data_IF_975053203113
#
_entry.id   IF_975053203113
#
_cell.length_a   1.000
_cell.length_b   1.000
_cell.length_c   1.000
_cell.angle_alpha   90.00
_cell.angle_beta   90.00
_cell.angle_gamma   90.00
#
_symmetry.space_group_name_H-M   'P 1'
#
loop_
_entity.id
_entity.type
_entity.pdbx_description
1 polymer ?
#
# COMPACT_ATOMS: atom_id res chain seq x y z
N UNK A 1 6.19 7.04 33.53
CA UNK A 1 6.09 6.85 31.90
C UNK A 1 4.84 6.75 31.54
N UNK A 2 4.50 7.36 30.90
CA UNK A 2 2.84 7.82 30.51
C UNK A 2 3.17 6.58 29.26
N UNK A 3 1.81 5.62 28.83
CA UNK A 3 2.49 4.87 27.94
C UNK A 3 1.76 5.43 26.61
N UNK A 4 2.72 4.78 25.28
CA UNK A 4 2.47 5.74 24.07
C UNK A 4 0.88 5.27 23.76
N UNK A 5 0.00 6.30 23.62
CA UNK A 5 -1.42 6.12 23.72
C UNK A 5 -1.30 5.28 22.57
N UNK A 6 -2.78 4.44 22.83
CA UNK A 6 -3.17 3.11 21.38
C UNK A 6 -3.45 4.29 20.23
N UNK A 7 -3.56 3.88 19.01
CA UNK A 7 -3.67 4.87 17.70
C UNK A 7 -5.31 4.49 17.62
N UNK A 8 -5.90 5.41 17.35
CA UNK A 8 -7.43 4.94 16.75
C UNK A 8 -7.96 5.83 15.60
N UNK A 9 -8.37 4.68 14.58
CA UNK A 9 -8.41 4.01 13.47
C UNK A 9 -9.78 4.74 13.49
N UNK A 10 -10.76 4.93 14.06
CA UNK A 10 -12.33 5.83 13.49
C UNK A 10 -12.15 6.63 12.36
N UNK A 11 -11.34 7.43 12.30
CA UNK A 11 -11.50 8.90 11.16
C UNK A 11 -11.23 8.17 10.02
N UNK A 12 -9.78 7.32 9.56
CA UNK A 12 -9.20 6.61 8.79
C UNK A 12 -10.62 5.92 7.97
N UNK A 13 -11.52 4.82 9.42
CA UNK A 13 -12.47 4.12 8.52
C UNK A 13 -13.84 5.11 8.19
N UNK A 14 -13.41 6.55 8.51
CA UNK A 14 -14.28 7.20 8.13
C UNK A 14 -14.41 8.13 6.82
N UNK A 15 -13.03 7.94 6.23
CA UNK A 15 -12.28 8.33 5.02
C UNK A 15 -12.21 7.20 4.05
N UNK A 16 -12.82 5.57 4.57
CA UNK A 16 -12.24 4.64 3.67
C UNK A 16 -13.62 3.94 3.46
N UNK A 17 -13.62 3.91 1.88
CA UNK A 17 -14.96 3.14 1.28
C UNK A 17 -14.54 1.93 0.83
N UNK A 18 -15.64 1.28 -0.16
CA UNK A 18 -15.17 0.35 -0.66
C UNK A 18 -14.02 0.02 -1.46
N UNK A 19 -13.88 0.92 -2.02
CA UNK A 19 -12.36 0.94 -3.20
C UNK A 19 -11.09 1.71 -2.36
N UNK A 20 -11.21 2.61 -1.47
CA UNK A 20 -9.98 3.39 -0.72
C UNK A 20 -10.24 4.52 0.16
N UNK A 21 -9.18 4.65 0.63
CA UNK A 21 -9.05 5.82 1.44
C UNK A 21 -9.31 7.29 0.44
N UNK A 22 -10.00 8.14 0.83
CA UNK A 22 -10.23 9.38 0.36
C UNK A 22 -8.77 10.27 0.02
N UNK A 23 -8.21 10.76 -0.90
CA UNK A 23 -6.63 11.38 -0.89
C UNK A 23 -7.11 12.84 0.20
N UNK A 24 -8.46 13.48 0.76
CA UNK A 24 -8.38 14.80 1.44
C UNK A 24 -9.25 14.45 2.23
N UNK A 25 -9.53 15.50 3.12
CA UNK A 25 -10.74 15.95 4.05
C UNK A 25 -11.28 17.15 4.34
N UNK A 26 -12.01 17.59 4.59
CA UNK A 26 -12.35 18.87 5.26
C UNK A 26 -13.13 18.64 6.93
N UNK A 27 -12.01 18.53 7.63
CA UNK A 27 -12.04 18.24 9.15
C UNK A 27 -12.01 17.08 9.58
N UNK A 28 -13.15 16.06 9.66
CA UNK A 28 -14.11 14.51 9.47
C UNK A 28 -14.27 14.24 8.55
N UNK A 29 -14.79 15.19 7.41
CA UNK A 29 -15.81 14.87 6.05
C UNK A 29 -14.79 14.53 4.97
N UNK A 30 -14.82 13.67 4.55
CA UNK A 30 -14.29 12.73 2.95
C UNK A 30 -14.39 14.21 1.89
N UNK A 31 -13.26 14.74 1.47
CA UNK A 31 -13.77 15.35 -0.36
C UNK A 31 -13.22 14.58 -1.23
N UNK A 32 -14.43 14.05 -2.01
CA UNK A 32 -15.14 13.15 -2.61
C UNK A 32 -14.38 13.32 -4.19
N UNK A 33 -14.20 14.73 -4.45
CA UNK A 33 -14.17 14.91 -5.72
C UNK A 33 -12.56 14.72 -5.78
N UNK A 34 -11.79 14.59 -4.60
CA UNK A 34 -10.06 14.40 -4.77
C UNK A 34 -9.98 12.92 -5.04
N UNK A 35 -10.88 12.17 -5.10
CA UNK A 35 -10.97 10.08 -5.09
C UNK A 35 -9.34 9.98 -4.53
N UNK A 36 -8.91 9.01 -5.13
CA UNK A 36 -8.25 8.20 -4.08
C UNK A 36 -6.32 8.47 -4.97
N UNK A 37 -5.64 7.75 -3.82
CA UNK A 37 -4.44 7.34 -4.29
C UNK A 37 -3.46 6.50 -4.11
N UNK A 38 -3.01 5.66 -5.19
CA UNK A 38 -2.03 4.50 -4.48
C UNK A 38 -0.89 4.74 -3.65
N UNK A 39 -0.21 5.82 -3.42
CA UNK A 39 0.41 6.66 -2.05
C UNK A 39 -0.41 6.55 -0.67
N UNK A 40 -1.53 6.49 -1.12
CA UNK A 40 -2.37 6.41 -0.09
C UNK A 40 -2.44 5.56 0.55
N UNK A 41 -2.54 4.69 -0.06
CA UNK A 41 -3.22 2.76 -0.02
C UNK A 41 -2.19 2.48 -0.03
N UNK A 42 -1.12 2.92 -0.29
CA UNK A 42 0.26 2.32 0.26
C UNK A 42 0.77 2.51 2.29
N UNK A 43 0.19 3.97 2.37
CA UNK A 43 0.65 3.77 3.68
C UNK A 43 -0.42 3.56 4.57
N UNK A 44 -1.94 3.20 3.97
CA UNK A 44 -3.00 2.19 4.94
C UNK A 44 -2.55 1.01 4.80
N UNK A 45 -1.81 0.53 4.10
CA UNK A 45 -1.76 -0.86 4.41
C UNK A 45 -0.53 -1.40 5.37
N UNK A 46 0.56 -0.10 4.70
CA UNK A 46 1.56 -0.30 6.30
C UNK A 46 1.26 -0.36 7.46
N UNK A 47 0.16 0.86 7.44
CA UNK A 47 0.00 0.86 9.25
C UNK A 47 -0.61 0.05 9.87
N UNK A 48 -2.14 -0.69 8.63
CA UNK A 48 -2.81 -1.58 8.90
C UNK A 48 -2.21 -2.89 9.19
N UNK A 49 -1.39 -3.35 8.59
CA UNK A 49 -0.60 -4.56 8.94
C UNK A 49 -0.26 -5.03 9.83
N UNK A 50 0.74 -3.41 10.56
CA UNK A 50 1.57 -3.50 11.49
C UNK A 50 1.02 -2.98 12.59
N UNK A 51 -0.39 -3.14 12.49
CA UNK A 51 -1.59 -2.88 14.28
C UNK A 51 -1.55 -4.03 14.82
N UNK A 52 -0.57 -4.16 15.94
CA UNK A 52 -0.64 -5.64 16.74
C UNK A 52 -1.86 -5.26 17.43
N UNK A 53 -2.41 -6.95 17.81
CA UNK A 53 -4.43 -7.28 17.93
C UNK A 53 -4.89 -6.27 17.15
N UNK A 54 -5.17 -6.01 15.27
CA UNK A 54 -5.91 -5.65 14.61
C UNK A 54 -7.37 -5.86 14.80
N UNK A 55 -8.18 -5.26 14.94
CA UNK A 55 -9.57 -5.69 15.00
C UNK A 55 -10.18 -5.90 13.33
N UNK A 56 -11.54 -5.94 13.25
CA UNK A 56 -12.36 -6.24 11.86
C UNK A 56 -12.17 -5.13 11.52
N UNK A 57 -12.38 -4.00 11.66
CA UNK A 57 -12.49 -2.88 11.49
C UNK A 57 -10.86 -2.30 10.67
N UNK A 58 -9.89 -2.68 11.35
CA UNK A 58 -8.33 -2.47 10.66
C UNK A 58 -7.90 -3.55 10.03
N UNK A 59 -8.40 -4.72 10.20
CA UNK A 59 -8.24 -5.55 8.98
C UNK A 59 -9.17 -5.46 7.72
N UNK A 60 -10.24 -5.35 8.26
CA UNK A 60 -10.72 -4.52 6.39
C UNK A 60 -9.93 -3.32 5.85
N UNK A 61 -8.90 -2.05 6.52
CA UNK A 61 -8.48 -1.39 5.93
C UNK A 61 -7.24 -1.93 5.32
N UNK A 62 -6.51 -2.47 5.70
CA UNK A 62 -5.72 -4.16 4.82
C UNK A 62 -6.34 -4.46 3.79
N UNK A 63 -7.48 -4.97 3.78
CA UNK A 63 -8.30 -5.76 2.78
C UNK A 63 -8.20 -4.32 1.68
N UNK A 64 -8.78 -3.72 1.54
CA UNK A 64 -9.44 -2.59 0.76
C UNK A 64 -8.09 -1.92 -0.24
N UNK A 65 -6.92 -1.85 1.02
CA UNK A 65 -5.80 -1.10 0.78
C UNK A 65 -5.14 -2.42 -0.58
N UNK A 66 -4.80 -3.56 0.19
CA UNK A 66 -4.60 -4.33 -0.82
C UNK A 66 -5.13 -4.87 -2.62
N UNK A 67 -6.50 -4.47 -1.95
CA UNK A 67 -6.87 -4.81 -3.40
C UNK A 67 -6.79 -3.46 -4.10
N UNK A 68 -7.18 -1.93 -3.73
CA UNK A 68 -6.68 -1.20 -4.39
C UNK A 68 -5.46 -1.17 -5.09
N UNK A 69 -4.62 -1.19 -4.08
CA UNK A 69 -3.18 -1.30 -4.90
C UNK A 69 -2.70 -2.63 -6.14
N UNK A 70 -3.40 -3.75 -6.03
CA UNK A 70 -3.23 -4.62 -7.11
C UNK A 70 -4.24 -4.15 -8.28
N UNK A 71 -5.54 -3.04 -8.06
CA UNK A 71 -5.78 -2.83 -9.50
C UNK A 71 -5.03 -1.71 -10.01
N UNK A 72 -4.59 -0.89 -9.41
CA UNK A 72 -3.71 0.22 -9.33
C UNK A 72 -2.42 -0.38 -10.49
N UNK A 73 -1.84 -1.47 -10.11
CA UNK A 73 -0.92 -2.09 -10.45
C UNK A 73 -0.90 -2.64 -12.66
N UNK A 74 -0.28 -2.44 -13.06
CA UNK A 74 -0.21 -2.76 -14.45
C UNK A 74 0.12 -4.72 -14.39
N UNK A 75 -0.06 -5.38 -15.36
CA UNK A 75 0.79 -6.75 -15.66
C UNK A 75 2.40 -6.87 -15.71
N UNK A 76 2.57 -5.64 -15.95
CA UNK A 76 4.11 -5.38 -16.69
C UNK A 76 4.53 -4.53 -14.77
N UNK A 77 3.96 -4.51 -13.49
CA UNK A 77 4.36 -4.19 -12.50
C UNK A 77 4.34 -2.55 -12.28
N UNK A 78 4.04 -2.08 -12.98
CA UNK A 78 3.94 -0.14 -13.27
C UNK A 78 2.79 -0.12 -12.08
N UNK A 79 2.71 1.00 -11.81
CA UNK A 79 1.14 1.31 -11.18
C UNK A 79 0.83 2.81 -12.10
N UNK A 80 -0.82 2.90 -11.60
CA UNK A 80 -1.65 4.06 -11.44
C UNK A 80 -1.31 4.91 -10.47
N UNK A 81 -1.49 5.88 -10.00
CA UNK A 81 -1.40 6.93 -8.73
C UNK A 81 -2.82 7.10 -8.70
N UNK A 82 -3.65 7.68 -9.49
CA UNK A 82 -4.78 8.52 -9.47
C UNK A 82 -5.83 7.82 -9.72
N UNK A 83 -6.85 7.87 -8.86
CA UNK A 83 -8.12 7.26 -9.07
C UNK A 83 -9.48 8.29 -8.98
N UNK A 84 -10.39 8.69 -9.84
CA UNK A 84 -11.44 9.41 -9.43
C UNK A 84 -12.41 9.13 -8.51
N UNK A 85 -13.30 9.73 -7.71
CA UNK A 85 -14.24 9.00 -7.36
C UNK A 85 -15.47 8.14 -8.06
N UNK A 86 -15.34 8.42 -9.18
CA UNK A 86 -16.27 7.21 -10.22
C UNK A 86 -15.56 6.25 -10.35
N UNK A 87 -14.04 5.80 -9.71
CA UNK A 87 -13.54 4.71 -10.26
C UNK A 87 -12.68 4.56 -11.33
N UNK A 88 -12.77 5.53 -11.69
CA UNK A 88 -11.85 5.81 -13.15
C UNK A 88 -10.25 6.27 -12.79
N UNK A 89 -9.03 5.24 -13.28
CA UNK A 89 -8.06 5.89 -13.51
C UNK A 89 -7.55 6.86 -14.52
N UNK A 90 -7.41 8.07 -14.10
CA UNK A 90 -6.98 9.72 -14.77
C UNK A 90 -5.44 9.76 -14.82
N UNK A 91 -4.79 9.03 -14.37
CA UNK A 91 -3.08 8.85 -14.92
C UNK A 91 -2.64 7.12 -15.51
N UNK A 92 -1.62 7.86 -16.91
CA UNK A 92 -0.75 6.52 -17.15
C UNK A 92 -0.13 5.75 -16.10
N UNK A 93 0.14 4.70 -16.02
CA UNK A 93 1.17 3.85 -15.50
C UNK A 93 2.57 4.30 -15.46
N UNK A 94 2.88 4.54 -14.15
CA UNK A 94 4.39 4.53 -13.75
C UNK A 94 5.27 4.48 -13.25
N UNK A 95 6.28 4.44 -13.29
CA UNK A 95 7.58 3.96 -12.16
C UNK A 95 7.84 4.72 -11.04
N UNK A 96 7.11 5.97 -10.75
CA UNK A 96 7.13 7.11 -10.14
C UNK A 96 7.32 6.47 -8.66
N UNK A 97 7.34 7.66 -7.62
CA UNK A 97 6.82 7.56 -6.39
C UNK A 97 6.13 6.90 -5.76
N UNK A 98 4.79 6.65 -6.49
CA UNK A 98 3.63 5.86 -6.30
C UNK A 98 4.22 3.68 -6.49
N UNK A 99 4.59 4.18 -7.59
CA UNK A 99 5.38 2.78 -7.61
C UNK A 99 5.89 2.07 -6.37
N UNK A 100 6.67 3.05 -6.16
CA UNK A 100 7.62 2.66 -4.91
C UNK A 100 7.09 2.33 -3.46
N UNK A 101 6.35 3.82 -3.41
CA UNK A 101 5.00 3.52 -2.04
C UNK A 101 4.84 1.80 -2.23
N UNK A 102 4.14 1.84 -2.87
CA UNK A 102 3.41 0.54 -3.57
C UNK A 102 4.00 -0.36 -2.87
N UNK A 103 5.76 -1.07 -3.06
CA UNK A 103 6.54 -1.81 -3.57
C UNK A 103 6.55 -1.88 -1.65
N UNK A 104 6.40 -0.45 -1.32
CA UNK A 104 7.06 -0.14 0.55
C UNK A 104 5.46 -0.82 1.17
N UNK A 105 4.20 -0.97 0.65
CA UNK A 105 3.72 -1.09 1.84
C UNK A 105 3.21 -2.76 1.26
N UNK A 106 3.24 -3.47 0.06
CA UNK A 106 3.54 -4.67 -0.22
C UNK A 106 4.54 -5.84 0.76
N UNK A 107 5.67 -4.56 0.93
CA UNK A 107 6.66 -5.38 1.88
C UNK A 107 6.08 -5.85 3.48
N UNK A 108 5.73 -4.30 3.60
CA UNK A 108 5.40 -4.53 4.89
C UNK A 108 3.92 -5.14 5.25
N UNK A 109 3.39 -5.51 4.16
CA UNK A 109 2.15 -6.37 3.72
C UNK A 109 2.47 -7.93 3.94
N UNK A 110 3.72 -8.35 4.03
CA UNK A 110 3.90 -9.63 3.70
C UNK A 110 4.22 -10.17 5.58
N UNK A 111 4.49 -9.31 6.24
CA UNK A 111 4.03 -9.47 8.04
C UNK A 111 2.62 -9.48 8.32
N UNK A 112 1.40 -9.44 7.42
CA UNK A 112 -0.35 -9.39 7.90
C UNK A 112 -0.28 -10.84 8.30
N UNK A 113 -0.92 -10.75 9.49
CA UNK A 113 -1.66 -11.69 10.21
C UNK A 113 -3.13 -12.52 9.64
N UNK A 114 -3.49 -11.49 8.21
CA UNK A 114 -4.43 -11.93 7.17
C UNK A 114 -2.88 -12.58 6.68
N UNK A 115 -3.44 -14.45 6.21
CA UNK A 115 -3.50 -14.61 5.00
C UNK A 115 -3.28 -14.52 4.05
N UNK A 116 -4.35 -14.33 2.92
CA UNK A 116 -4.69 -13.22 1.84
C UNK A 116 -4.00 -11.80 1.63
N UNK A 117 -4.11 -11.80 2.90
CA UNK A 117 -3.12 -10.09 2.77
C UNK A 117 -1.88 -10.28 2.14
N UNK A 118 -1.26 -10.90 3.19
CA UNK A 118 -0.09 -11.83 2.65
C UNK A 118 0.57 -12.02 1.56
N UNK A 119 -0.28 -13.40 1.22
CA UNK A 119 -0.19 -13.98 0.07
C UNK A 119 -0.28 -12.97 -1.32
N UNK A 120 -1.50 -12.06 -1.17
CA UNK A 120 -1.69 -11.16 -1.95
C UNK A 120 -0.15 -10.04 -2.36
N UNK A 121 0.31 -9.72 -1.53
CA UNK A 121 1.23 -8.62 -1.02
C UNK A 121 2.42 -9.57 -1.91
N UNK A 122 3.03 -10.63 -1.58
CA UNK A 122 3.86 -11.34 -2.43
C UNK A 122 3.55 -11.60 -3.83
N UNK A 123 2.87 -11.86 -4.11
CA UNK A 123 2.50 -11.80 -5.53
C UNK A 123 2.36 -10.64 -6.18
N UNK A 124 2.02 -9.73 -5.67
CA UNK A 124 2.37 -8.08 -6.73
C UNK A 124 3.59 -7.14 -6.42
N UNK A 125 4.26 -7.85 -5.04
CA UNK A 125 5.97 -7.62 -4.89
C UNK A 125 6.54 -8.31 -5.93
N UNK A 126 6.58 -9.14 -6.47
CA UNK A 126 7.09 -9.68 -7.58
C UNK A 126 6.79 -9.23 -8.66
N UNK A 127 5.94 -9.06 -8.61
CA UNK A 127 5.34 -8.02 -10.20
C UNK A 127 5.95 -7.30 -10.21
N UNK A 128 5.76 -5.92 -9.65
CA UNK A 128 6.20 -4.61 -9.32
C UNK A 128 8.08 -4.21 -9.49
N UNK A 129 8.58 -5.31 -8.76
CA UNK A 129 10.09 -5.76 -8.57
C UNK A 129 10.53 -5.86 -9.89
N UNK A 130 9.82 -6.76 -10.99
CA UNK A 130 10.50 -6.72 -12.24
C UNK A 130 10.92 -5.41 -12.90
N UNK A 131 10.06 -4.45 -12.55
CA UNK A 131 10.58 -3.44 -12.99
C UNK A 131 11.74 -2.22 -12.28
N UNK A 132 12.28 -1.25 -12.34
CA UNK A 132 13.03 -0.17 -11.60
C UNK A 132 12.89 0.80 -11.83
N UNK A 133 12.73 1.76 -11.15
CA UNK A 133 13.13 3.19 -11.28
C UNK A 133 14.15 3.61 -11.50
N UNK A 134 13.83 5.21 -12.82
CA UNK A 134 15.18 6.13 -12.75
C UNK A 134 15.28 7.26 -11.25
N UNK A 135 13.79 6.96 -10.94
CA UNK A 135 14.14 8.16 -9.70
C UNK A 135 14.53 7.57 -8.55
N UNK A 136 15.61 8.02 -7.67
CA UNK A 136 16.04 7.71 -6.52
C UNK A 136 15.23 7.49 -5.28
N UNK A 137 14.56 8.45 -5.45
CA UNK A 137 13.29 8.49 -4.01
C UNK A 137 12.66 7.25 -4.47
N UNK A 138 11.91 6.94 -5.72
CA UNK A 138 10.75 6.06 -5.84
C UNK A 138 11.48 4.84 -5.44
N UNK A 139 12.85 4.80 -5.88
CA UNK A 139 14.03 3.39 -5.51
C UNK A 139 13.91 3.20 -4.02
N UNK A 140 13.94 4.42 -3.17
CA UNK A 140 13.99 4.22 -1.78
C UNK A 140 12.71 3.56 -1.15
N UNK A 141 11.55 3.78 -1.21
CA UNK A 141 10.86 3.15 -0.87
C UNK A 141 10.86 1.63 -1.45
N UNK A 142 11.06 1.24 -2.81
CA UNK A 142 11.12 0.06 -3.55
C UNK A 142 11.90 -0.83 -2.59
N UNK A 143 13.27 0.10 -2.05
CA UNK A 143 14.09 -0.75 -1.19
C UNK A 143 13.53 -0.70 0.31
N UNK A 144 12.68 0.10 0.81
CA UNK A 144 12.13 -0.34 2.16
C UNK A 144 11.22 -1.37 1.92
N UNK A 145 10.21 -1.86 1.21
CA UNK A 145 9.77 -2.88 0.94
C UNK A 145 10.54 -4.18 0.80
N UNK A 146 12.00 -3.97 -0.23
CA UNK A 146 12.47 -4.97 0.24
C UNK A 146 12.93 -5.58 0.58
N UNK A 147 13.39 -4.68 1.61
CA UNK A 147 13.91 -5.11 3.16
C UNK A 147 12.57 -5.61 4.03
N UNK A 148 11.74 -5.48 4.03
CA UNK A 148 10.42 -5.71 4.87
C UNK A 148 10.28 -7.28 4.35
N UNK A 149 10.42 -7.31 2.87
CA UNK A 149 10.16 -8.69 2.34
C UNK A 149 10.80 -9.69 2.65
N UNK A 150 12.52 -9.49 2.77
CA UNK A 150 13.29 -10.03 3.33
C UNK A 150 13.33 -10.56 4.53
N UNK A 151 12.72 -10.00 5.63
CA UNK A 151 12.97 -10.12 6.95
C UNK A 151 11.56 -11.55 7.22
N UNK A 152 10.92 -11.78 6.02
CA UNK A 152 9.85 -12.36 6.45
C UNK A 152 10.03 -13.53 5.14
N UNK A 153 10.94 -13.68 4.26
CA UNK A 153 10.96 -14.37 2.97
C UNK A 153 12.77 -14.35 2.47
N UNK A 154 14.05 -14.82 3.34
CA UNK A 154 14.79 -14.05 3.45
C UNK A 154 15.29 -14.84 1.98
N UNK A 155 15.19 -15.57 1.35
CA UNK A 155 15.30 -16.15 -0.18
C UNK A 155 14.34 -15.42 -1.44
N UNK A 156 13.73 -14.35 -0.64
CA UNK A 156 12.57 -14.35 -1.85
C UNK A 156 13.60 -13.38 -3.17
N UNK A 157 13.82 -14.07 -3.96
CA UNK A 157 14.25 -13.68 -5.04
C UNK A 157 14.17 -12.29 -6.01
N UNK A 158 12.79 -11.51 -5.96
CA UNK A 158 12.76 -10.22 -6.35
C UNK A 158 12.99 -9.30 -5.43
N UNK A 159 13.20 -9.73 -4.30
CA UNK A 159 13.28 -8.60 -3.19
C UNK A 159 14.99 -8.49 -3.00
N UNK A 160 15.75 -9.69 -3.28
CA UNK A 160 17.52 -9.36 -3.41
C UNK A 160 17.79 -8.34 -4.30
N UNK A 161 18.92 -7.81 -4.14
CA UNK A 161 19.64 -7.15 -5.21
C UNK A 161 20.10 -7.81 -6.33
N UNK A 162 19.85 -7.90 -7.51
CA UNK A 162 20.07 -8.42 -8.93
C UNK A 162 22.14 -7.97 -9.08
N UNK A 163 22.76 -9.01 -9.16
CA UNK A 163 24.48 -8.92 -9.05
C UNK A 163 24.51 -8.38 -10.30
#
# INVERSE_FOLDING_TARGET
>A
MTGIPQPRFDHLHHLTDARGTFERACLSEPQTENGYRTEDMARVLVVATRQPGADQAVRRLAGVSIRFLNEAQTVSGACRNRMACTGAWVDAPALEEAWGRCLWGLGAAAHSADGMVRTMAVIQFERAARRRSVSPRAMAFAVLGAAEMLTVHPEHGAARPRL
#
